data_IF_838659442725
#
_entry.id   IF_838659442725
#
_cell.length_a   1.000
_cell.length_b   1.000
_cell.length_c   1.000
_cell.angle_alpha   90.00
_cell.angle_beta   90.00
_cell.angle_gamma   90.00
#
_symmetry.space_group_name_H-M   'P 1'
#
loop_
_entity.id
_entity.type
_entity.pdbx_description
1 polymer ?
#
# COMPACT_ATOMS: atom_id res chain seq x y z
N UNK A 1 -28.27 21.69 -13.19
CA UNK A 1 -27.85 19.79 -12.69
C UNK A 1 -27.01 19.44 -12.89
N UNK A 2 -26.71 19.02 -11.50
CA UNK A 2 -25.16 18.33 -11.03
C UNK A 2 -24.93 17.28 -11.44
N UNK A 3 -24.28 16.71 -12.73
CA UNK A 3 -24.09 15.11 -13.03
C UNK A 3 -22.93 14.59 -12.05
N UNK A 4 -23.24 13.65 -11.39
CA UNK A 4 -22.04 12.96 -10.65
C UNK A 4 -20.75 12.47 -11.59
N UNK A 5 -20.23 12.83 -10.58
CA UNK A 5 -18.47 12.75 -11.42
C UNK A 5 -17.88 10.99 -11.38
N UNK A 6 -19.17 10.24 -11.17
CA UNK A 6 -18.71 9.19 -10.91
C UNK A 6 -19.08 8.52 -11.85
N UNK A 7 -20.02 9.08 -12.52
CA UNK A 7 -21.00 8.04 -14.08
C UNK A 7 -20.08 7.56 -15.01
N UNK A 8 -18.70 8.10 -15.44
CA UNK A 8 -17.71 7.75 -16.22
C UNK A 8 -17.02 6.26 -15.48
N UNK A 9 -17.07 6.34 -14.54
CA UNK A 9 -16.78 4.95 -13.53
C UNK A 9 -17.68 3.83 -13.72
N UNK A 10 -18.79 4.26 -13.79
CA UNK A 10 -19.83 2.98 -13.65
C UNK A 10 -19.94 2.18 -14.92
N UNK A 11 -20.14 3.25 -15.77
CA UNK A 11 -20.08 2.96 -17.30
C UNK A 11 -18.50 1.90 -17.86
N UNK A 12 -17.48 2.08 -17.14
CA UNK A 12 -16.69 1.26 -17.40
C UNK A 12 -16.66 -0.03 -16.75
N UNK A 13 -17.08 0.07 -15.70
CA UNK A 13 -17.29 -1.52 -14.50
C UNK A 13 -18.73 -2.24 -15.49
N UNK A 14 -19.44 -1.70 -16.39
CA UNK A 14 -21.03 -2.19 -16.55
C UNK A 14 -19.85 -2.89 -18.02
N UNK A 15 -19.41 -2.08 -18.88
CA UNK A 15 -18.42 -2.86 -19.95
C UNK A 15 -17.52 -4.16 -19.97
N UNK A 16 -17.12 -3.65 -18.61
CA UNK A 16 -16.26 -4.69 -18.14
C UNK A 16 -16.65 -6.05 -17.66
N UNK A 17 -18.38 -5.82 -16.91
CA UNK A 17 -19.17 -6.81 -16.93
C UNK A 17 -19.66 -7.76 -18.26
N UNK A 18 -19.97 -6.67 -19.37
CA UNK A 18 -20.30 -7.64 -20.51
C UNK A 18 -19.32 -8.22 -21.13
N UNK A 19 -18.02 -7.73 -21.08
CA UNK A 19 -16.77 -8.23 -21.97
C UNK A 19 -16.63 -9.77 -20.73
N UNK A 20 -16.66 -9.80 -19.86
CA UNK A 20 -16.79 -11.09 -18.80
C UNK A 20 -17.94 -11.93 -18.53
N UNK A 21 -19.01 -11.59 -19.50
CA UNK A 21 -20.03 -12.23 -19.56
C UNK A 21 -20.06 -12.83 -21.33
N UNK A 22 -19.29 -12.00 -21.73
CA UNK A 22 -19.07 -12.46 -23.57
C UNK A 22 -18.60 -13.09 -23.56
N UNK A 23 -17.33 -13.61 -22.83
CA UNK A 23 -16.25 -14.25 -22.95
C UNK A 23 -16.87 -15.69 -22.28
N UNK A 24 -17.43 -15.23 -20.88
CA UNK A 24 -17.73 -16.51 -20.34
C UNK A 24 -18.51 -17.70 -21.44
N UNK A 25 -19.71 -16.99 -22.37
CA UNK A 25 -20.25 -18.12 -23.53
C UNK A 25 -19.16 -18.71 -24.12
N UNK A 26 -17.94 -18.62 -24.26
CA UNK A 26 -17.10 -19.09 -25.57
C UNK A 26 -16.37 -20.05 -24.88
N UNK A 27 -15.68 -20.32 -23.64
CA UNK A 27 -15.14 -21.43 -22.74
C UNK A 27 -15.12 -22.38 -22.32
N UNK A 28 -15.15 -23.58 -23.40
CA UNK A 28 -15.67 -24.74 -22.77
C UNK A 28 -14.00 -25.49 -22.73
N UNK A 29 -13.21 -25.12 -22.28
CA UNK A 29 -12.03 -25.83 -22.30
C UNK A 29 -11.13 -25.83 -20.79
N UNK A 30 -10.55 -26.87 -20.10
CA UNK A 30 -10.32 -27.66 -19.19
C UNK A 30 -9.22 -26.45 -18.19
N UNK A 31 -9.53 -25.75 -17.27
CA UNK A 31 -8.56 -24.62 -16.61
C UNK A 31 -7.04 -25.48 -16.47
N UNK A 32 -6.12 -25.35 -17.00
CA UNK A 32 -4.32 -25.18 -16.49
C UNK A 32 -4.41 -24.60 -15.39
N UNK A 33 -3.28 -25.47 -14.48
CA UNK A 33 -2.85 -24.97 -13.08
C UNK A 33 -2.56 -23.31 -13.29
N UNK A 34 -3.45 -22.37 -13.20
CA UNK A 34 -2.95 -21.03 -12.53
C UNK A 34 -1.33 -21.18 -12.45
N UNK A 35 -0.23 -20.79 -13.25
CA UNK A 35 1.04 -20.59 -12.43
C UNK A 35 1.09 -19.35 -11.33
N UNK A 36 1.68 -19.43 -10.31
CA UNK A 36 1.82 -18.09 -9.39
C UNK A 36 2.56 -16.85 -10.00
N UNK A 37 1.25 -15.69 -10.18
CA UNK A 37 1.20 -14.51 -11.42
C UNK A 37 2.62 -14.17 -10.47
N UNK A 38 3.53 -13.48 -10.59
CA UNK A 38 4.44 -13.05 -10.51
C UNK A 38 3.88 -11.65 -9.86
N UNK A 39 4.10 -11.37 -8.80
CA UNK A 39 3.32 -9.94 -8.07
C UNK A 39 4.01 -8.95 -8.50
N UNK A 40 3.19 -8.32 -9.74
CA UNK A 40 2.88 -7.14 -10.38
C UNK A 40 2.85 -5.77 -9.50
N UNK A 41 3.77 -5.55 -9.15
CA UNK A 41 4.18 -3.97 -8.36
C UNK A 41 5.56 -3.32 -7.33
N UNK A 42 5.68 -2.48 -6.81
CA UNK A 42 6.42 -2.24 -6.06
C UNK A 42 6.54 -3.10 -4.96
N UNK A 43 7.55 -3.71 -4.64
CA UNK A 43 8.11 -4.30 -3.34
C UNK A 43 7.27 -3.75 -1.90
N UNK A 44 6.88 -4.85 -1.59
CA UNK A 44 6.12 -4.77 -0.09
C UNK A 44 7.00 -3.96 0.84
N UNK A 45 6.43 -2.64 1.34
CA UNK A 45 7.02 -2.05 2.35
C UNK A 45 6.91 -2.21 3.83
N UNK A 46 6.94 -0.92 4.47
CA UNK A 46 6.68 -1.31 6.26
C UNK A 46 5.58 -1.71 6.15
N UNK A 47 4.31 -0.95 5.51
CA UNK A 47 2.75 -1.06 5.85
C UNK A 47 2.61 -2.24 5.62
N UNK A 48 3.03 -3.41 4.73
CA UNK A 48 2.71 -4.87 4.09
C UNK A 48 3.29 -5.76 5.22
N UNK A 49 4.71 -5.65 5.78
CA UNK A 49 4.85 -6.39 6.83
C UNK A 49 4.22 -6.53 8.37
N UNK A 50 3.94 -7.58 8.47
CA UNK A 50 3.23 -7.88 9.63
C UNK A 50 3.71 -7.93 11.01
N UNK A 51 5.03 -7.35 10.74
CA UNK A 51 5.72 -7.42 12.18
C UNK A 51 5.73 -5.56 12.15
N UNK A 52 5.17 -5.11 11.68
CA UNK A 52 5.23 -3.21 12.10
C UNK A 52 3.75 -2.69 12.30
N UNK A 53 3.61 -2.38 13.36
CA UNK A 53 2.24 -1.72 13.30
C UNK A 53 2.60 -0.10 12.87
N UNK A 54 1.48 0.57 12.26
CA UNK A 54 1.00 1.49 12.12
C UNK A 54 0.89 2.24 13.10
N UNK A 55 1.55 3.49 13.56
CA UNK A 55 0.97 4.19 14.85
C UNK A 55 1.37 5.80 14.03
N UNK A 56 0.04 6.36 14.63
CA UNK A 56 0.33 7.67 14.59
C UNK A 56 0.65 8.37 15.83
N UNK A 57 1.86 9.57 16.31
CA UNK A 57 2.09 10.09 17.34
C UNK A 57 1.97 11.46 16.91
N UNK A 58 1.92 12.15 18.07
CA UNK A 58 2.41 13.77 17.79
C UNK A 58 4.00 13.85 18.66
N UNK A 59 4.73 14.63 17.91
CA UNK A 59 6.09 15.25 18.51
C UNK A 59 6.25 16.58 18.14
N UNK A 60 6.51 17.21 19.22
CA UNK A 60 7.27 18.70 18.92
C UNK A 60 7.79 18.90 17.63
N UNK A 61 7.14 20.07 16.47
CA UNK A 61 7.49 19.99 15.40
C UNK A 61 9.06 20.52 14.93
N UNK A 62 9.74 20.95 16.25
CA UNK A 62 10.86 21.61 15.68
C UNK A 62 11.82 20.41 15.63
N UNK A 63 11.82 19.76 17.39
CA UNK A 63 12.49 18.28 17.24
C UNK A 63 11.75 17.33 16.18
N UNK A 64 10.87 16.92 15.20
CA UNK A 64 10.56 16.32 14.14
C UNK A 64 11.38 17.11 12.97
N UNK A 65 11.77 18.14 13.33
CA UNK A 65 12.71 18.75 11.86
C UNK A 65 14.30 18.38 12.24
N UNK A 66 14.43 18.76 12.90
CA UNK A 66 15.56 18.57 13.41
C UNK A 66 16.18 17.50 13.21
N UNK A 67 15.61 16.32 13.63
CA UNK A 67 15.55 14.92 13.92
C UNK A 67 15.52 14.20 12.65
N UNK A 68 14.34 15.06 11.83
CA UNK A 68 14.75 14.77 9.95
C UNK A 68 15.92 15.18 8.77
N UNK A 69 16.22 16.25 9.74
CA UNK A 69 17.24 16.65 8.82
C UNK A 69 19.16 16.34 9.55
N UNK A 70 18.72 15.45 10.38
CA UNK A 70 19.96 14.48 10.76
C UNK A 70 20.13 13.38 9.77
N UNK A 71 18.74 12.96 10.45
CA UNK A 71 18.65 11.32 9.42
C UNK A 71 19.05 11.40 7.80
N UNK A 72 18.70 12.52 7.25
CA UNK A 72 18.51 12.80 6.00
C UNK A 72 20.14 12.35 5.63
N UNK A 73 21.29 12.68 6.17
CA UNK A 73 22.51 12.29 5.59
C UNK A 73 22.32 10.85 6.05
N UNK A 74 22.12 10.11 6.99
CA UNK A 74 22.38 8.55 7.68
C UNK A 74 21.31 7.87 6.25
N UNK A 75 20.64 8.61 5.65
CA UNK A 75 19.45 7.71 4.58
C UNK A 75 18.82 6.90 5.46
N UNK A 76 18.34 7.27 6.60
CA UNK A 76 17.26 7.11 7.99
C UNK A 76 15.94 6.93 7.95
N UNK A 77 15.14 6.67 8.09
CA UNK A 77 13.68 7.04 8.17
C UNK A 77 13.46 7.57 9.70
N UNK A 78 12.39 8.60 10.14
CA UNK A 78 12.11 8.93 12.29
C UNK A 78 11.50 7.28 11.99
N UNK A 79 10.81 6.84 11.46
CA UNK A 79 10.68 5.10 12.20
C UNK A 79 11.45 4.38 12.84
N UNK A 80 12.76 4.50 12.20
CA UNK A 80 13.57 3.39 12.38
C UNK A 80 14.42 4.14 14.02
N UNK A 81 14.64 5.39 13.94
CA UNK A 81 14.76 6.05 15.32
C UNK A 81 14.18 6.14 16.48
N UNK A 82 12.49 6.57 16.10
CA UNK A 82 11.72 5.70 17.09
C UNK A 82 11.85 4.47 17.51
N UNK A 83 12.00 3.53 16.74
CA UNK A 83 12.12 2.05 17.04
C UNK A 83 13.36 1.93 17.94
N UNK A 84 14.36 2.22 17.20
CA UNK A 84 15.66 2.24 18.26
C UNK A 84 16.07 2.64 19.37
N UNK A 85 14.49 3.74 19.81
CA UNK A 85 14.88 4.76 21.01
C UNK A 85 14.09 3.90 21.70
N UNK A 86 12.91 3.12 21.45
CA UNK A 86 11.47 2.20 22.29
C UNK A 86 12.15 0.99 22.45
N UNK A 87 13.15 0.27 21.63
CA UNK A 87 13.46 -1.35 21.98
C UNK A 87 14.56 -0.74 23.18
N UNK A 88 15.81 0.29 22.59
CA UNK A 88 16.25 0.39 23.73
C UNK A 88 16.02 0.72 25.52
N UNK A 89 14.65 1.65 25.44
CA UNK A 89 13.84 1.53 26.80
C UNK A 89 13.33 0.57 27.32
N UNK A 90 12.45 -0.25 26.32
CA UNK A 90 12.03 -1.51 26.65
C UNK A 90 12.99 -2.77 27.02
N UNK A 91 14.59 -2.43 27.18
CA UNK A 91 15.19 -3.17 27.54
C UNK A 91 15.70 -2.71 28.84
N UNK A 92 15.22 -1.73 29.44
CA UNK A 92 15.65 -1.05 30.72
C UNK A 92 14.72 -1.59 31.73
#
# INVERSE_FOLDING_TARGET
>A
MTGSKFAGLKAMRERRAQEVEETADQAGTPAAPEEPRRPVGRPPGKRSNPDYQQVTVLLHGQTYLEARKRLLDERKEVSELINELLDAWLKT
#
